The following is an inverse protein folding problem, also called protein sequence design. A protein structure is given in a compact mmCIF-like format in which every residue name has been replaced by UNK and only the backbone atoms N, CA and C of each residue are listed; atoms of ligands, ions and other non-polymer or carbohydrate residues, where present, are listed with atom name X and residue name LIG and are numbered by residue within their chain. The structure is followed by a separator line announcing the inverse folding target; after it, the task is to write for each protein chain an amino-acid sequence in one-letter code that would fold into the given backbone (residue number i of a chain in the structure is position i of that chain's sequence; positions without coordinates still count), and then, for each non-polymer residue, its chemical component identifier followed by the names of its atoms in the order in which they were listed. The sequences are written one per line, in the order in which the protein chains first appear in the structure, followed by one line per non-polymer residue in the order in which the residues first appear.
data_IF_611926542344
#
_entry.id   IF_611926542344
#
_cell.length_a   1.000
_cell.length_b   1.000
_cell.length_c   1.000
_cell.angle_alpha   90.00
_cell.angle_beta   90.00
_cell.angle_gamma   90.00
#
_symmetry.space_group_name_H-M   'P 1'
#
loop_
_entity.id
_entity.type
_entity.pdbx_description
1 polymer ?
#
# COMPACT_ATOMS: atom_id res chain seq x y z
N UNK A 1 -2.65 -5.61 0.14
CA UNK A 1 -2.17 -4.58 1.58
C UNK A 1 -1.22 -4.86 2.40
N UNK A 2 -0.56 -4.08 2.64
CA UNK A 2 0.39 -4.72 3.97
C UNK A 2 0.14 -3.46 5.20
N UNK A 3 -0.57 -4.20 6.09
CA UNK A 3 -0.33 -3.27 7.29
C UNK A 3 -0.51 -4.17 8.40
N UNK A 4 0.33 -3.71 9.30
CA UNK A 4 -0.19 -4.40 10.88
C UNK A 4 -0.82 -4.03 11.82
N UNK A 5 -2.21 -3.01 11.74
CA UNK A 5 -2.99 -2.54 12.25
C UNK A 5 -3.95 -3.50 11.66
N UNK A 6 -4.31 -4.33 12.85
CA UNK A 6 -5.07 -5.01 12.04
C UNK A 6 -7.05 -4.50 12.40
N UNK A 7 -7.13 -3.42 13.30
CA UNK A 7 -8.60 -2.83 13.31
C UNK A 7 -8.75 -2.35 11.70
N UNK A 8 -7.25 -1.46 11.09
CA UNK A 8 -7.91 -0.72 10.00
C UNK A 8 -7.83 -1.93 8.96
N UNK A 9 -6.31 -2.63 8.79
CA UNK A 9 -6.87 -3.94 7.72
C UNK A 9 -8.51 -3.90 7.77
N UNK A 10 -8.92 -4.81 8.76
CA UNK A 10 -10.04 -5.81 8.79
C UNK A 10 -11.20 -4.23 7.75
N UNK A 11 -11.50 -3.15 8.67
CA UNK A 11 -12.13 -2.18 8.27
C UNK A 11 -12.16 -1.79 6.13
N UNK A 12 -10.56 -1.46 6.10
CA UNK A 12 -10.46 -1.48 4.60
C UNK A 12 -10.68 -2.65 3.84
N UNK A 13 -10.40 -3.87 4.52
CA UNK A 13 -10.79 -5.07 3.67
C UNK A 13 -11.90 -5.67 3.00
N UNK A 14 -13.18 -4.86 4.41
CA UNK A 14 -14.19 -5.10 4.06
C UNK A 14 -14.73 -3.85 3.54
N UNK A 15 -14.31 -2.68 3.43
CA UNK A 15 -14.67 -1.36 2.72
C UNK A 15 -14.28 -1.30 1.37
N UNK A 16 -13.47 -2.21 0.99
CA UNK A 16 -12.43 -2.42 -0.32
C UNK A 16 -13.61 -3.25 -1.64
N UNK A 17 -13.91 -4.81 -0.48
CA UNK A 17 -14.62 -5.62 -1.24
C UNK A 17 -16.33 -5.24 -1.44
N UNK A 18 -17.00 -4.39 -0.50
CA UNK A 18 -18.05 -4.02 -1.15
C UNK A 18 -17.67 -2.52 -2.32
N UNK A 19 -16.90 -2.44 -2.27
CA UNK A 19 -16.41 -1.46 -3.40
C UNK A 19 -15.68 -2.59 -5.16
N UNK A 20 -15.86 -3.81 -4.94
CA UNK A 20 -15.33 -4.90 -5.68
C UNK A 20 -14.28 -5.09 -5.77
N UNK A 21 -12.99 -4.41 -5.46
CA UNK A 21 -12.15 -4.64 -5.09
C UNK A 21 -11.34 -6.29 -4.35
N UNK A 22 -10.93 -6.66 -4.90
CA UNK A 22 -10.46 -8.49 -4.33
C UNK A 22 -9.23 -7.80 -3.30
N UNK A 23 -8.84 -7.93 -1.81
CA UNK A 23 -8.30 -7.62 -1.34
C UNK A 23 -7.11 -9.12 -0.66
N UNK A 24 -5.98 -8.72 -0.86
CA UNK A 24 -4.87 -9.54 -0.73
C UNK A 24 -4.01 -9.10 0.48
N UNK A 25 -4.16 -9.31 1.72
CA UNK A 25 -4.42 -8.65 3.16
C UNK A 25 -2.82 -9.71 3.64
N UNK A 26 -1.79 -9.06 3.89
CA UNK A 26 -1.33 -9.53 4.53
C UNK A 26 -0.71 -8.64 6.44
N UNK A 27 -0.68 -8.89 7.51
CA UNK A 27 -0.40 -8.87 8.86
C UNK A 27 0.77 -8.37 9.33
N UNK A 28 2.06 -7.99 8.22
CA UNK A 28 2.79 -7.54 8.15
C UNK A 28 3.19 -7.00 7.85
N UNK A 29 4.00 -5.25 7.78
CA UNK A 29 4.63 -4.32 7.04
C UNK A 29 5.95 -5.12 6.24
N UNK A 30 6.44 -6.14 5.97
CA UNK A 30 7.19 -6.94 5.98
C UNK A 30 6.74 -7.34 4.59
N UNK A 31 7.87 -6.93 3.40
CA UNK A 31 8.16 -7.38 2.08
C UNK A 31 8.26 -8.77 1.79
N UNK A 32 9.06 -9.47 2.59
CA UNK A 32 8.87 -10.74 2.29
C UNK A 32 8.23 -11.91 2.77
N UNK A 33 6.92 -11.62 3.53
CA UNK A 33 5.89 -11.90 3.00
C UNK A 33 5.30 -11.96 1.88
N UNK A 34 5.22 -10.74 1.60
CA UNK A 34 4.84 -10.55 0.30
C UNK A 34 5.65 -11.17 -0.90
N UNK A 35 7.07 -11.26 -0.89
CA UNK A 35 7.63 -11.79 -1.88
C UNK A 35 7.60 -13.25 -1.66
N UNK A 36 7.34 -14.00 -0.50
CA UNK A 36 7.17 -15.44 -0.64
C UNK A 36 5.93 -15.47 -1.09
N UNK A 37 4.71 -14.85 -0.77
CA UNK A 37 3.10 -15.19 -1.94
C UNK A 37 3.69 -15.59 -3.24
N UNK A 38 2.91 -16.75 -3.25
CA UNK A 38 3.31 -17.87 -4.77
C UNK A 38 3.14 -16.25 -6.34
N UNK A 39 4.07 -16.26 -7.37
CA UNK A 39 4.43 -15.69 -8.04
C UNK A 39 3.13 -15.55 -9.03
N UNK A 40 2.55 -16.61 -9.61
CA UNK A 40 0.68 -16.86 -10.17
C UNK A 40 0.09 -15.95 -9.52
N UNK A 41 0.04 -15.71 -7.97
CA UNK A 41 -0.96 -14.60 -6.95
C UNK A 41 -0.28 -13.21 -6.54
N UNK A 42 1.24 -12.97 -6.74
CA UNK A 42 1.79 -11.66 -7.12
C UNK A 42 1.41 -11.01 -8.41
N UNK A 43 1.36 -11.79 -9.51
CA UNK A 43 1.07 -10.81 -10.78
C UNK A 43 0.03 -10.71 -10.93
N UNK A 44 -0.82 -11.17 -10.47
CA UNK A 44 -2.26 -10.60 -10.16
C UNK A 44 -2.07 -9.23 -9.39
N UNK A 45 -1.39 -8.76 -8.31
CA UNK A 45 -1.03 -7.81 -7.67
C UNK A 45 -1.61 -6.64 -8.62
N UNK A 46 -2.76 -5.72 -8.91
CA UNK A 46 -3.00 -4.32 -9.70
C UNK A 46 -2.21 -3.37 -9.13
N UNK A 47 -2.27 -3.01 -7.63
CA UNK A 47 -2.03 -2.14 -6.53
C UNK A 47 -1.50 -2.47 -5.73
N UNK A 48 -0.42 -2.07 -4.80
CA UNK A 48 -0.54 -2.61 -3.38
C UNK A 48 -0.69 -1.34 -3.00
N UNK A 49 -1.07 -1.85 -1.63
CA UNK A 49 -1.87 -0.73 -0.47
C UNK A 49 -0.92 -1.03 0.66
N UNK A 50 -0.03 0.28 0.94
CA UNK A 50 0.86 0.22 2.39
C UNK A 50 0.47 1.41 3.41
N UNK A 51 0.41 0.67 4.66
CA UNK A 51 -0.02 1.40 5.67
C UNK A 51 0.82 2.10 6.22
N UNK A 52 1.61 3.50 6.32
CA UNK A 52 2.66 3.40 7.22
C UNK A 52 2.73 3.70 8.00
N UNK A 53 2.82 3.74 9.31
CA UNK A 53 2.99 3.46 10.68
C UNK A 53 3.38 5.30 11.24
N UNK A 54 3.08 5.97 12.09
CA UNK A 54 3.50 7.44 12.48
C UNK A 54 5.38 7.32 12.44
N UNK A 55 5.90 8.23 11.85
CA UNK A 55 7.66 8.07 12.10
C UNK A 55 8.19 7.04 11.06
N UNK A 56 7.92 6.27 10.07
CA UNK A 56 8.06 5.65 9.32
C UNK A 56 8.59 5.36 8.13
N UNK A 57 8.14 7.04 7.70
CA UNK A 57 8.62 7.52 5.99
C UNK A 57 9.73 6.69 5.69
N UNK A 58 11.09 6.80 6.00
CA UNK A 58 12.39 6.06 5.75
C UNK A 58 11.91 4.90 5.86
N UNK A 59 11.82 4.21 6.44
CA UNK A 59 11.39 2.37 6.19
C UNK A 59 10.67 2.60 5.11
N UNK A 60 9.20 2.63 5.15
CA UNK A 60 8.54 2.68 3.90
C UNK A 60 9.08 3.06 2.47
N UNK A 61 9.80 4.52 2.35
CA UNK A 61 10.40 4.60 1.21
C UNK A 61 11.50 3.32 0.79
N UNK A 62 12.41 3.07 1.98
CA UNK A 62 13.28 1.76 1.86
C UNK A 62 12.20 0.82 1.12
N UNK A 63 11.40 0.56 1.98
CA UNK A 63 10.41 -0.79 1.23
C UNK A 63 10.13 -0.69 -0.67
N UNK A 64 9.81 0.88 -0.83
CA UNK A 64 9.28 0.80 -1.33
C UNK A 64 10.79 0.44 -2.85
N UNK A 65 11.72 0.98 -2.70
CA UNK A 65 12.72 0.63 -3.39
C UNK A 65 13.41 -0.61 -3.32
N UNK A 66 13.17 -1.59 -2.36
CA UNK A 66 12.80 -2.99 -2.54
C UNK A 66 12.42 -3.71 -3.15
N UNK A 67 10.89 -3.06 -2.95
CA UNK A 67 10.18 -4.03 -3.86
C UNK A 67 10.05 -3.63 -5.74
N UNK A 68 10.79 -2.48 -5.93
CA UNK A 68 11.61 -2.28 -7.09
C UNK A 68 12.36 -2.90 -7.61
N UNK A 69 13.74 -2.95 -6.66
CA UNK A 69 14.67 -4.04 -7.30
C UNK A 69 14.39 -5.45 -6.97
N UNK A 70 13.00 -5.90 -6.87
CA UNK A 70 12.67 -7.22 -6.73
C UNK A 70 11.92 -7.61 -8.23
N UNK A 71 11.59 -6.41 -8.81
CA UNK A 71 10.85 -6.80 -9.80
C UNK A 71 9.31 -6.45 -9.92
N UNK A 72 9.10 -5.77 -8.85
CA UNK A 72 7.74 -5.52 -8.18
C UNK A 72 7.53 -3.72 -8.69
N UNK A 73 7.27 -3.81 -10.01
CA UNK A 73 6.94 -2.78 -10.32
C UNK A 73 5.17 -2.15 -10.29
N UNK A 74 4.21 -2.60 -9.56
CA UNK A 74 2.97 -2.12 -9.14
C UNK A 74 2.69 -0.87 -8.47
N UNK A 75 1.63 -0.06 -8.85
CA UNK A 75 1.37 1.31 -8.49
C UNK A 75 1.09 0.74 -7.14
N UNK A 76 1.84 1.82 -6.07
CA UNK A 76 1.22 2.00 -4.80
C UNK A 76 0.61 3.07 -4.07
N UNK A 77 -0.67 2.36 -3.29
CA UNK A 77 -0.99 3.75 -2.54
C UNK A 77 -0.79 3.31 -0.81
N UNK A 78 -0.29 4.67 -0.80
CA UNK A 78 0.54 4.76 1.03
C UNK A 78 -0.25 5.65 1.64
N UNK A 79 -0.93 4.82 3.26
CA UNK A 79 -1.71 5.28 3.92
C UNK A 79 -0.52 6.19 4.75
N UNK A 80 -0.51 7.51 4.96
CA UNK A 80 0.67 7.64 5.98
C UNK A 80 0.23 8.59 7.07
N UNK A 81 0.40 9.33 8.01
CA UNK A 81 0.32 10.49 9.23
C UNK A 81 0.51 11.39 8.55
N UNK A 82 0.54 12.55 8.43
CA UNK A 82 0.40 14.10 8.66
C UNK A 82 2.18 14.38 7.93
N UNK A 83 2.71 14.20 9.25
CA UNK A 83 4.52 14.22 9.52
C UNK A 83 5.31 13.39 8.29
N UNK A 84 4.44 12.09 8.19
CA UNK A 84 5.18 11.06 7.12
C UNK A 84 4.77 11.65 5.66
N UNK A 85 3.79 11.89 5.49
CA UNK A 85 3.57 12.51 4.04
C UNK A 85 4.27 13.08 2.79
N UNK A 86 4.89 14.31 3.55
CA UNK A 86 5.84 14.80 2.82
C UNK A 86 7.18 13.99 2.64
N UNK A 87 7.37 13.79 3.52
CA UNK A 87 9.47 12.79 3.51
C UNK A 87 8.80 11.30 2.17
N UNK A 88 7.84 11.23 2.80
CA UNK A 88 7.72 9.68 1.30
C UNK A 88 7.23 10.33 0.13
N UNK A 89 6.33 11.23 0.39
CA UNK A 89 6.23 12.17 -1.23
C UNK A 89 7.77 12.52 -1.83
N UNK A 90 8.62 13.14 -1.14
CA UNK A 90 9.23 13.84 -1.50
C UNK A 90 10.84 12.56 -2.36
N UNK A 91 9.80 11.26 -1.62
CA UNK A 91 11.45 10.15 -1.71
C UNK A 91 11.56 9.81 -2.99
N UNK A 92 12.72 9.60 -3.75
CA UNK A 92 12.72 8.86 -5.35
C UNK A 92 12.24 7.89 -5.57
N UNK A 93 12.21 7.14 -4.38
CA UNK A 93 11.50 5.97 -4.57
C UNK A 93 10.33 5.97 -4.43
N UNK A 94 9.52 6.64 -4.36
CA UNK A 94 7.58 6.78 -4.53
C UNK A 94 7.28 7.14 -5.60
N UNK A 95 8.09 6.95 -7.13
CA UNK A 95 7.64 6.54 -8.59
C UNK A 95 6.80 5.48 -8.39
N UNK A 96 5.41 6.14 -9.20
CA UNK A 96 4.26 5.50 -8.87
C UNK A 96 3.69 5.33 -7.48
N UNK A 97 3.73 5.91 -6.61
CA UNK A 97 3.49 6.29 -5.42
C UNK A 97 2.20 7.50 -5.17
N UNK A 98 1.30 6.68 -4.79
CA UNK A 98 0.20 8.08 -4.39
C UNK A 98 0.34 8.12 -2.51
N UNK A 99 0.46 9.22 -2.17
CA UNK A 99 0.27 9.52 -0.96
C UNK A 99 -1.49 9.77 -0.33
N UNK A 100 -2.07 9.48 0.73
CA UNK A 100 -2.81 9.97 1.41
C UNK A 100 -2.82 9.91 2.43
N UNK A 101 -3.69 10.75 3.64
CA UNK A 101 -3.09 11.01 4.42
C UNK A 101 -4.30 10.84 6.00
N UNK A 102 -4.40 10.18 7.09
CA UNK A 102 -5.15 9.53 8.04
C UNK A 102 -5.38 10.85 9.13
N UNK A 103 -6.83 10.65 9.29
CA UNK A 103 -7.57 9.57 8.73
C UNK A 103 -8.22 9.73 7.00
N UNK A 104 -8.31 7.99 6.54
CA UNK A 104 -8.48 7.80 5.01
C UNK A 104 -10.51 7.73 4.92
N UNK A 105 -10.35 8.47 4.18
CA UNK A 105 -11.72 8.30 3.27
C UNK A 105 -12.05 6.97 2.54
N UNK A 106 -12.53 6.21 2.75
CA UNK A 106 -13.06 4.94 1.71
C UNK A 106 -12.98 5.20 0.50
N UNK A 107 -14.19 6.27 -0.03
CA UNK A 107 -14.83 6.59 -1.19
C UNK A 107 -13.30 7.06 -1.70
N UNK A 108 -12.47 7.92 -1.06
CA UNK A 108 -11.26 8.65 -1.70
C UNK A 108 -10.00 7.54 -1.88
N UNK A 109 -10.26 6.41 -1.30
CA UNK A 109 -9.13 5.43 -1.64
C UNK A 109 -9.85 4.69 -2.42
N UNK A 110 -11.15 4.20 -2.04
CA UNK A 110 -11.88 3.45 -4.06
C UNK A 110 -11.39 4.16 -5.10
N UNK A 111 -11.51 5.38 -5.22
CA UNK A 111 -11.43 6.69 -6.28
C UNK A 111 -9.88 6.09 -6.81
N UNK A 112 -8.97 6.22 -5.93
CA UNK A 112 -7.60 6.42 -5.99
C UNK A 112 -6.81 4.92 -6.97
N UNK A 113 -7.60 3.53 -5.95
CA UNK A 113 -7.35 2.39 -6.89
C UNK A 113 -8.15 2.29 -8.26
N UNK A 114 -9.18 2.90 -8.20
CA UNK A 114 -9.71 2.84 -9.67
C UNK A 114 -9.09 3.45 -10.15
N UNK A 115 -7.97 4.60 -10.48
CA UNK A 115 -7.43 5.07 -11.38
C UNK A 115 -6.28 3.83 -11.88
N UNK A 116 -5.90 2.86 -11.20
CA UNK A 116 -4.92 1.87 -11.74
C UNK A 116 -5.49 0.09 -12.23
N UNK A 117 -6.89 0.21 -11.88
CA UNK A 117 -7.63 -1.04 -12.19
C UNK A 117 -8.35 -1.14 -12.99
N UNK A 118 -9.25 -0.06 -13.92
CA UNK A 118 -9.56 0.38 -14.75
C UNK A 118 -9.40 0.29 -16.04
#
# INVERSE_FOLDING_TARGET
MLSDNTRLRDTLTRGLNRHRFEVLATSHTDLGEFLRTPASRRTQVQVLLLDVSEGAASGAARMLSDLRANGVDVPVVAIAAPRDSGELGASPSARNTTVLIKPIDLAELAAELARWTG
#
